data_IF_593976479150
#
_entry.id   IF_593976479150
#
_cell.length_a   1.000
_cell.length_b   1.000
_cell.length_c   1.000
_cell.angle_alpha   90.00
_cell.angle_beta   90.00
_cell.angle_gamma   90.00
#
_symmetry.space_group_name_H-M   'P 1'
#
loop_
_entity.id
_entity.type
_entity.pdbx_description
1 polymer ?
#
# COMPACT_ATOMS: atom_id res chain seq x y z
N UNK A 1 14.01 -37.89 -31.73
CA UNK A 1 14.53 -37.61 -30.77
C UNK A 1 13.68 -36.71 -29.94
N UNK A 2 13.00 -36.82 -28.61
CA UNK A 2 12.64 -35.62 -27.83
C UNK A 2 13.34 -34.38 -27.76
N UNK A 3 12.94 -33.10 -28.45
CA UNK A 3 13.56 -31.62 -28.66
C UNK A 3 13.17 -31.44 -27.35
N UNK A 4 14.24 -31.60 -26.41
CA UNK A 4 14.01 -31.27 -24.67
C UNK A 4 14.07 -29.44 -24.78
N UNK A 5 13.47 -28.82 -24.39
CA UNK A 5 13.53 -27.15 -23.95
C UNK A 5 14.79 -26.61 -23.31
N UNK A 6 15.86 -27.38 -23.01
CA UNK A 6 17.15 -26.86 -22.75
C UNK A 6 17.97 -27.37 -23.88
N UNK A 7 18.21 -27.76 -24.60
CA UNK A 7 18.81 -27.98 -26.22
C UNK A 7 18.66 -26.84 -27.09
N UNK A 8 17.44 -25.89 -26.90
CA UNK A 8 16.92 -24.54 -28.04
C UNK A 8 17.78 -23.63 -28.00
N UNK A 9 18.04 -22.73 -29.09
CA UNK A 9 19.29 -21.78 -28.84
C UNK A 9 18.86 -20.36 -27.77
N UNK A 10 19.33 -19.38 -27.42
CA UNK A 10 18.67 -18.19 -26.64
C UNK A 10 17.60 -17.59 -27.85
N UNK A 11 18.14 -17.34 -29.44
CA UNK A 11 16.84 -16.59 -30.13
C UNK A 11 15.66 -17.44 -30.25
N UNK A 12 15.83 -18.50 -30.40
CA UNK A 12 14.09 -19.32 -30.41
C UNK A 12 13.89 -18.77 -29.58
N UNK A 13 14.36 -19.04 -28.29
CA UNK A 13 13.82 -19.19 -26.29
C UNK A 13 12.39 -17.52 -26.88
N UNK A 14 13.95 -16.45 -27.36
CA UNK A 14 13.18 -15.26 -27.26
C UNK A 14 11.99 -15.07 -28.10
N UNK A 15 11.76 -15.72 -29.62
CA UNK A 15 11.27 -15.67 -30.51
C UNK A 15 9.21 -16.43 -30.16
N UNK A 16 10.06 -18.02 -29.46
CA UNK A 16 9.22 -18.35 -28.86
C UNK A 16 8.35 -17.73 -27.31
N UNK A 17 8.74 -16.76 -26.92
CA UNK A 17 8.63 -15.96 -26.00
C UNK A 17 7.56 -14.54 -26.24
N UNK A 18 8.16 -14.04 -27.38
CA UNK A 18 7.09 -13.13 -28.01
C UNK A 18 6.18 -13.21 -28.87
N UNK A 19 6.05 -14.71 -29.61
CA UNK A 19 4.90 -15.60 -30.06
C UNK A 19 3.86 -15.96 -28.78
N UNK A 20 4.20 -16.37 -27.91
CA UNK A 20 3.14 -17.13 -27.55
C UNK A 20 2.20 -15.89 -26.22
N UNK A 21 2.89 -14.83 -26.55
CA UNK A 21 1.78 -14.00 -25.94
C UNK A 21 1.28 -14.02 -24.25
N UNK A 22 1.93 -15.19 -23.67
CA UNK A 22 1.27 -15.97 -22.51
C UNK A 22 2.38 -14.81 -21.53
N UNK A 23 1.74 -14.49 -20.34
CA UNK A 23 2.93 -13.89 -19.49
C UNK A 23 3.37 -14.79 -18.29
N UNK A 24 2.80 -15.91 -18.44
CA UNK A 24 3.04 -16.84 -17.19
C UNK A 24 4.45 -17.75 -17.95
N UNK A 25 4.51 -17.18 -19.03
CA UNK A 25 5.71 -18.50 -19.42
C UNK A 25 6.90 -18.17 -19.45
N UNK A 26 7.56 -17.04 -18.97
CA UNK A 26 8.89 -16.96 -18.27
C UNK A 26 9.19 -17.27 -16.67
N UNK A 27 7.81 -17.77 -16.53
CA UNK A 27 8.19 -18.35 -14.93
C UNK A 27 7.55 -20.00 -14.86
N UNK A 28 7.31 -20.47 -16.24
CA UNK A 28 7.29 -21.52 -16.16
C UNK A 28 8.62 -22.54 -15.45
N UNK A 29 9.75 -22.16 -16.24
CA UNK A 29 11.10 -22.80 -15.91
C UNK A 29 12.13 -21.51 -15.67
N UNK A 30 12.97 -22.13 -15.05
CA UNK A 30 14.23 -21.71 -14.90
C UNK A 30 15.11 -21.31 -15.56
N UNK A 31 14.96 -22.36 -16.94
CA UNK A 31 15.85 -21.28 -18.01
C UNK A 31 14.94 -20.03 -18.98
N UNK A 32 13.85 -20.48 -19.17
CA UNK A 32 12.68 -19.09 -19.39
C UNK A 32 13.09 -17.64 -18.57
N UNK A 33 13.38 -18.29 -17.63
CA UNK A 33 13.12 -16.84 -16.10
C UNK A 33 14.35 -16.45 -16.45
N UNK A 34 15.30 -17.34 -16.29
CA UNK A 34 17.05 -16.96 -16.31
C UNK A 34 17.20 -15.71 -17.71
N UNK A 35 17.15 -16.27 -19.12
CA UNK A 35 16.85 -15.63 -20.12
C UNK A 35 16.05 -14.54 -20.34
N UNK A 36 15.21 -14.29 -19.55
CA UNK A 36 14.22 -13.32 -19.32
C UNK A 36 14.28 -12.47 -18.65
N UNK A 37 15.30 -12.97 -17.30
CA UNK A 37 15.78 -11.75 -16.79
C UNK A 37 16.97 -11.27 -17.12
N UNK A 38 18.05 -12.12 -17.71
CA UNK A 38 19.45 -11.25 -18.43
C UNK A 38 18.60 -10.58 -19.59
N UNK A 39 17.40 -10.43 -20.51
CA UNK A 39 17.28 -10.03 -21.53
C UNK A 39 17.37 -7.85 -21.63
N UNK A 40 17.69 -8.03 -22.37
CA UNK A 40 17.71 -6.53 -22.73
C UNK A 40 16.66 -5.69 -22.14
N UNK A 41 16.38 -4.27 -21.54
CA UNK A 41 15.34 -3.71 -21.37
C UNK A 41 14.10 -3.66 -22.76
N UNK A 42 14.30 -2.63 -23.82
CA UNK A 42 13.82 -3.19 -25.10
C UNK A 42 12.98 -4.29 -24.86
N UNK A 43 14.09 -5.45 -25.05
CA UNK A 43 12.98 -6.74 -25.66
C UNK A 43 12.23 -7.46 -24.32
N UNK A 44 12.15 -7.13 -22.85
CA UNK A 44 11.32 -7.24 -22.30
C UNK A 44 10.38 -5.83 -22.06
N UNK A 45 10.39 -4.94 -22.63
CA UNK A 45 9.33 -4.04 -22.99
C UNK A 45 8.39 -4.30 -24.22
N UNK A 46 8.95 -4.87 -25.47
CA UNK A 46 8.25 -5.83 -26.44
C UNK A 46 7.14 -6.77 -25.81
N UNK A 47 7.82 -7.46 -25.13
CA UNK A 47 7.21 -8.61 -24.99
C UNK A 47 6.34 -8.71 -23.72
N UNK A 48 6.23 -7.53 -23.24
CA UNK A 48 5.50 -7.05 -21.57
C UNK A 48 4.13 -6.19 -22.63
N UNK A 49 4.39 -6.18 -23.91
CA UNK A 49 3.28 -4.87 -24.62
C UNK A 49 2.07 -5.51 -24.61
N UNK A 50 1.90 -6.71 -24.44
CA UNK A 50 0.55 -7.80 -24.59
C UNK A 50 -0.20 -7.75 -23.15
N UNK A 51 0.62 -7.66 -22.07
CA UNK A 51 0.40 -8.23 -20.85
C UNK A 51 -0.30 -6.78 -20.17
N UNK A 52 -1.50 -7.37 -19.97
CA UNK A 52 -2.64 -6.07 -19.36
C UNK A 52 -1.57 -5.65 -18.44
N UNK A 53 -1.01 -6.18 -17.20
CA UNK A 53 -0.22 -5.07 -15.73
C UNK A 53 1.07 -5.92 -16.54
N UNK A 54 1.97 -5.11 -16.97
CA UNK A 54 3.61 -5.54 -16.76
C UNK A 54 3.82 -5.36 -15.08
N UNK A 55 3.18 -4.44 -14.57
CA UNK A 55 4.02 -4.10 -13.03
C UNK A 55 3.90 -5.63 -12.52
N UNK A 56 2.83 -6.47 -12.40
CA UNK A 56 2.94 -7.31 -11.69
C UNK A 56 3.76 -8.63 -11.39
N UNK A 57 4.92 -8.08 -12.54
CA UNK A 57 5.87 -9.56 -12.90
C UNK A 57 6.59 -8.87 -11.86
N UNK A 58 7.91 -9.51 -11.24
CA UNK A 58 8.94 -8.51 -10.58
C UNK A 58 10.26 -8.41 -11.07
N UNK A 59 10.02 -9.09 -12.38
CA UNK A 59 11.45 -8.84 -13.45
C UNK A 59 11.19 -7.98 -14.43
N UNK A 60 9.56 -7.11 -14.02
CA UNK A 60 9.15 -6.38 -15.15
C UNK A 60 9.42 -4.42 -14.00
N UNK A 61 9.54 -4.67 -12.77
CA UNK A 61 9.76 -3.72 -12.06
C UNK A 61 11.35 -3.25 -12.25
N UNK A 62 11.77 -2.74 -13.44
CA UNK A 62 12.98 -1.75 -13.41
C UNK A 62 12.87 -0.62 -14.60
N UNK A 63 13.77 0.43 -13.83
CA UNK A 63 13.09 1.85 -13.99
C UNK A 63 13.19 1.97 -15.92
N UNK A 64 14.51 1.63 -16.56
CA UNK A 64 14.35 1.23 -17.98
C UNK A 64 13.64 0.46 -18.56
N UNK A 65 12.71 -0.71 -18.14
CA UNK A 65 11.68 -1.23 -18.33
C UNK A 65 10.50 -0.71 -18.52
N UNK A 66 10.05 0.54 -17.71
CA UNK A 66 9.25 1.22 -17.31
C UNK A 66 8.63 2.23 -18.22
N UNK A 67 10.15 2.58 -18.55
CA UNK A 67 10.59 3.90 -19.30
C UNK A 67 9.72 3.80 -20.97
N UNK A 68 10.15 2.69 -21.28
CA UNK A 68 9.83 1.77 -23.09
C UNK A 68 8.60 1.28 -22.95
N UNK A 69 7.44 0.89 -21.73
CA UNK A 69 6.38 0.56 -21.82
C UNK A 69 5.39 1.24 -22.83
N UNK A 70 4.75 0.89 -23.79
CA UNK A 70 3.32 1.43 -24.65
C UNK A 70 2.14 2.00 -23.62
N UNK A 71 1.72 3.24 -23.49
CA UNK A 71 0.46 3.42 -22.99
C UNK A 71 -0.52 2.34 -22.65
N UNK A 72 -0.29 1.64 -21.35
CA UNK A 72 -1.50 0.70 -20.76
C UNK A 72 -2.83 0.84 -21.16
N UNK A 73 -3.58 -0.12 -21.70
CA UNK A 73 -5.18 -0.42 -22.33
C UNK A 73 -5.70 0.02 -20.83
N UNK A 74 -5.44 -0.33 -19.42
CA UNK A 74 -5.97 -0.16 -18.31
C UNK A 74 -4.79 0.56 -17.49
N UNK A 75 -5.49 1.06 -16.61
CA UNK A 75 -5.12 1.63 -15.13
C UNK A 75 -3.91 0.73 -14.29
N UNK A 76 -2.95 1.10 -14.37
CA UNK A 76 -1.99 0.09 -13.52
C UNK A 76 -2.07 -0.13 -12.38
N UNK A 77 -2.25 -1.62 -12.22
CA UNK A 77 -2.17 -1.86 -11.01
C UNK A 77 -1.11 -1.68 -10.37
N UNK A 78 -0.93 -1.27 -8.61
CA UNK A 78 0.02 -1.20 -7.99
C UNK A 78 0.41 -2.77 -7.70
N UNK A 79 1.82 -3.13 -7.78
CA UNK A 79 2.05 -4.40 -7.66
C UNK A 79 2.15 -5.31 -6.02
N UNK A 80 1.09 -5.67 -5.49
CA UNK A 80 1.85 -6.39 -4.05
C UNK A 80 3.06 -6.96 -4.04
N UNK A 81 4.04 -7.76 -5.12
CA UNK A 81 4.96 -7.84 -4.28
C UNK A 81 6.19 -7.08 -3.75
N UNK A 82 6.07 -5.72 -4.29
CA UNK A 82 6.54 -4.67 -3.52
C UNK A 82 6.57 -4.75 -2.01
N UNK A 83 5.34 -4.89 -1.68
CA UNK A 83 5.39 -4.84 -0.19
C UNK A 83 4.59 -6.64 0.62
N UNK A 84 4.82 -7.10 -0.13
CA UNK A 84 5.38 -8.76 0.45
C UNK A 84 6.27 -8.91 1.70
N UNK A 85 7.20 -8.55 1.42
CA UNK A 85 8.39 -8.43 2.52
C UNK A 85 8.90 -7.41 3.52
N UNK A 86 7.75 -6.71 4.09
CA UNK A 86 7.54 -5.26 4.53
C UNK A 86 6.74 -6.22 5.75
N UNK A 87 8.14 -6.13 6.89
CA UNK A 87 7.87 -6.70 8.21
C UNK A 87 8.23 -5.52 9.47
N UNK A 88 7.11 -5.63 10.60
CA UNK A 88 7.65 -4.26 11.66
C UNK A 88 8.95 -5.12 12.24
N UNK A 89 9.54 -5.73 12.05
CA UNK A 89 11.18 -6.00 12.88
C UNK A 89 11.96 -5.67 12.02
N UNK A 90 12.09 -4.78 10.69
CA UNK A 90 13.12 -4.85 10.01
C UNK A 90 13.20 -3.05 10.24
N UNK A 91 14.23 -2.44 10.19
CA UNK A 91 14.82 -0.80 9.83
C UNK A 91 14.79 -1.07 8.27
N UNK A 92 14.03 0.28 7.47
CA UNK A 92 14.32 0.45 6.28
C UNK A 92 15.39 1.36 5.98
N UNK A 93 16.66 1.57 6.38
CA UNK A 93 17.34 2.02 6.36
C UNK A 93 18.12 2.26 4.52
N UNK A 94 18.32 1.46 3.96
CA UNK A 94 17.42 1.57 2.86
C UNK A 94 16.60 0.93 2.16
N UNK A 95 15.96 2.06 1.54
CA UNK A 95 14.67 2.15 1.64
C UNK A 95 13.65 1.40 0.52
N UNK A 96 13.88 0.20 0.13
CA UNK A 96 12.80 -0.28 -0.90
C UNK A 96 11.43 -0.46 -0.43
N UNK A 97 10.52 -0.24 -1.02
CA UNK A 97 10.20 0.12 -2.23
C UNK A 97 10.37 1.30 -2.83
N UNK A 98 10.54 2.39 -2.09
CA UNK A 98 10.60 3.92 -2.12
C UNK A 98 11.26 4.47 -3.54
N UNK A 99 12.50 3.86 -3.16
CA UNK A 99 13.16 4.48 -4.37
C UNK A 99 12.49 3.97 -6.12
N UNK A 100 11.71 3.04 -6.11
CA UNK A 100 11.22 2.40 -7.23
C UNK A 100 10.13 3.20 -7.36
N UNK A 101 9.12 3.33 -6.30
CA UNK A 101 7.74 4.21 -6.64
C UNK A 101 8.24 5.40 -6.55
N UNK A 102 9.27 6.21 -6.11
CA UNK A 102 9.36 7.87 -6.44
C UNK A 102 9.76 7.94 -8.05
N UNK A 103 10.21 6.86 -8.70
CA UNK A 103 10.47 6.73 -9.72
C UNK A 103 9.16 6.88 -10.41
N UNK A 104 8.53 5.36 -10.22
CA UNK A 104 7.04 5.00 -11.04
C UNK A 104 6.67 6.35 -10.32
N UNK A 105 5.97 6.84 -9.67
CA UNK A 105 5.00 8.30 -9.46
C UNK A 105 5.44 9.56 -10.20
N UNK A 106 7.32 9.88 -10.47
CA UNK A 106 7.75 10.88 -10.58
C UNK A 106 8.00 10.98 -12.00
N UNK A 107 8.24 9.97 -12.99
CA UNK A 107 8.71 9.49 -14.05
C UNK A 107 8.42 8.62 -14.92
N UNK A 108 7.04 7.98 -14.22
CA UNK A 108 6.25 7.10 -15.38
C UNK A 108 5.19 8.31 -15.97
N UNK A 109 4.99 7.75 -17.62
CA UNK A 109 3.68 8.98 -17.92
C UNK A 109 2.29 8.13 -17.08
N UNK A 110 2.56 7.12 -17.08
CA UNK A 110 1.03 6.03 -16.27
C UNK A 110 1.70 5.46 -14.57
N UNK A 111 1.19 6.50 -13.92
CA UNK A 111 1.55 6.22 -12.26
C UNK A 111 0.36 5.13 -11.64
N UNK A 112 0.82 4.53 -11.10
CA UNK A 112 -0.43 2.80 -10.88
C UNK A 112 -1.34 3.92 -9.94
N UNK A 113 -2.71 3.20 -9.38
CA UNK A 113 -3.43 3.60 -8.62
C UNK A 113 -2.81 2.96 -7.30
N UNK A 114 -2.68 3.83 -6.21
CA UNK A 114 -2.34 3.75 -5.20
C UNK A 114 -3.12 2.69 -4.15
N UNK A 115 -4.36 2.62 -4.66
CA UNK A 115 -5.71 1.95 -3.50
C UNK A 115 -6.40 0.98 -4.02
N UNK A 116 -5.24 0.03 -4.98
CA UNK A 116 -5.68 -1.16 -6.23
C UNK A 116 -5.75 -2.17 -4.82
N UNK A 117 -5.96 -3.29 -5.11
CA UNK A 117 -6.26 -4.27 -4.50
C UNK A 117 -6.65 -4.23 -2.77
N UNK A 118 -7.94 -3.06 -3.06
CA UNK A 118 -8.20 -2.50 -1.46
C UNK A 118 -7.68 -2.10 -0.75
N UNK A 119 -6.83 -1.31 -1.31
CA UNK A 119 -6.07 -0.34 -0.23
C UNK A 119 -4.31 -1.26 0.59
N UNK A 120 -3.98 -2.60 -0.73
CA UNK A 120 -2.84 -3.58 0.56
C UNK A 120 -1.46 -3.07 0.44
N UNK A 121 -1.19 -1.83 -0.05
CA UNK A 121 0.05 -1.18 -0.11
C UNK A 121 0.23 -0.18 1.23
N UNK A 122 -0.84 0.57 1.71
CA UNK A 122 -1.14 1.23 2.85
C UNK A 122 -1.67 0.42 3.92
N UNK A 123 -2.26 -0.68 3.29
CA UNK A 123 -2.14 -1.51 5.46
C UNK A 123 -0.74 -2.52 5.36
N UNK A 124 0.04 -2.78 3.98
CA UNK A 124 1.06 -2.96 4.75
C UNK A 124 2.42 -2.66 5.13
N UNK A 125 2.49 -1.02 4.81
CA UNK A 125 3.49 0.29 5.30
C UNK A 125 3.09 0.35 6.46
N UNK A 126 1.71 0.59 6.87
CA UNK A 126 1.08 0.40 8.18
C UNK A 126 1.35 -0.44 8.84
N UNK A 127 0.94 -2.14 8.37
CA UNK A 127 1.66 -3.40 9.46
C UNK A 127 3.01 -2.81 9.65
N UNK A 128 4.31 -2.52 8.90
CA UNK A 128 5.57 -2.27 9.03
C UNK A 128 6.11 -1.43 9.49
N UNK A 129 4.49 -0.52 10.04
CA UNK A 129 5.22 1.03 10.72
C UNK A 129 6.53 1.92 9.71
N UNK A 130 5.93 1.39 8.48
CA UNK A 130 7.08 2.40 7.60
C UNK A 130 6.86 3.77 7.51
N UNK A 131 6.73 4.55 8.60
CA UNK A 131 6.24 5.65 8.06
C UNK A 131 6.17 6.56 7.07
N UNK A 132 7.84 6.57 6.73
CA UNK A 132 8.19 7.20 4.71
C UNK A 132 6.82 6.50 3.80
N UNK A 133 7.21 5.39 4.07
CA UNK A 133 5.98 4.40 2.80
C UNK A 133 4.88 4.85 3.17
N UNK A 134 4.17 5.15 4.50
CA UNK A 134 2.68 5.88 4.51
C UNK A 134 2.40 7.04 4.49
N UNK A 135 3.55 8.02 4.31
CA UNK A 135 3.21 8.89 3.85
C UNK A 135 3.58 9.59 2.67
N UNK A 136 4.28 8.70 2.15
CA UNK A 136 4.25 8.77 0.47
C UNK A 136 3.36 8.43 -0.22
N UNK A 137 2.48 7.16 0.06
CA UNK A 137 1.43 6.44 -0.11
C UNK A 137 0.39 8.05 -0.35
N UNK A 138 0.15 8.18 0.90
CA UNK A 138 -1.08 9.13 0.82
C UNK A 138 -0.80 10.52 0.40
N UNK A 139 0.43 11.10 -0.08
CA UNK A 139 0.77 11.99 -0.31
C UNK A 139 0.01 11.80 -1.82
N UNK A 140 0.03 10.69 -2.53
CA UNK A 140 0.26 9.77 -4.08
C UNK A 140 -1.63 9.53 -3.89
N UNK A 141 -2.18 9.72 -2.98
CA UNK A 141 -3.65 9.82 -2.99
C UNK A 141 -4.16 8.44 -2.80
N UNK A 142 -3.20 7.34 -1.44
CA UNK A 142 -3.30 6.47 -0.87
C UNK A 142 -4.58 6.92 -0.07
N UNK A 143 -6.29 6.04 -0.26
CA UNK A 143 -7.01 6.38 0.64
C UNK A 143 -6.98 5.30 2.26
N UNK A 144 -7.20 5.63 3.23
CA UNK A 144 -7.21 4.38 4.41
C UNK A 144 -8.78 3.87 4.42
N UNK A 145 -9.31 4.53 3.98
CA UNK A 145 -11.07 3.84 4.05
C UNK A 145 -11.00 2.36 3.68
N UNK A 146 -10.11 1.56 2.85
CA UNK A 146 -10.60 0.72 2.25
C UNK A 146 -10.91 -0.77 3.44
N UNK A 147 -11.85 -1.39 2.99
CA UNK A 147 -12.05 -2.57 4.06
C UNK A 147 -12.24 -2.17 5.13
N UNK A 148 -13.08 -0.91 5.70
CA UNK A 148 -13.77 -0.44 6.55
C UNK A 148 -12.58 0.13 7.58
N UNK A 149 -11.88 0.79 6.89
CA UNK A 149 -10.66 1.98 7.54
C UNK A 149 -9.32 0.19 7.78
N UNK A 150 -9.61 -0.74 7.60
CA UNK A 150 -8.34 -1.84 7.92
C UNK A 150 -6.80 -1.37 8.44
N UNK A 151 -6.23 -0.31 7.63
CA UNK A 151 -5.32 0.29 7.71
C UNK A 151 -5.45 1.25 9.21
N UNK A 152 -6.55 2.01 9.59
CA UNK A 152 -6.45 2.41 10.78
C UNK A 152 -6.57 1.33 12.23
N UNK A 153 -7.76 -0.04 11.72
CA UNK A 153 -7.56 -0.62 12.59
C UNK A 153 -6.63 -1.39 13.28
N UNK A 154 -5.38 -1.30 11.78
CA UNK A 154 -4.24 -2.34 12.30
C UNK A 154 -2.87 -1.31 13.18
N UNK A 155 -3.00 -0.02 12.52
CA UNK A 155 -2.60 1.46 13.76
C UNK A 155 -2.71 1.01 15.31
N UNK A 156 -4.30 0.90 15.76
CA UNK A 156 -5.12 0.97 16.52
C UNK A 156 -4.52 -0.62 17.31
N UNK A 157 -4.34 -1.59 16.74
CA UNK A 157 -4.14 -2.47 16.94
C UNK A 157 -2.57 -2.59 17.96
N UNK A 158 -1.64 -2.19 16.60
CA UNK A 158 -0.26 -1.79 17.24
C UNK A 158 -0.13 -0.97 18.37
N UNK A 159 -1.52 0.30 18.88
CA UNK A 159 -1.27 1.54 19.68
C UNK A 159 -0.78 2.16 19.50
N UNK A 160 -0.34 2.16 17.83
CA UNK A 160 0.59 3.59 17.76
C UNK A 160 -0.38 4.85 17.33
N UNK A 161 -0.73 5.52 18.39
CA UNK A 161 -1.39 7.20 18.32
C UNK A 161 -1.00 7.86 16.74
N UNK A 162 0.33 7.98 17.07
CA UNK A 162 0.53 8.73 16.11
C UNK A 162 0.39 8.19 14.42
N UNK A 163 0.29 6.71 14.06
CA UNK A 163 0.50 6.97 13.45
C UNK A 163 -1.83 6.42 12.67
N UNK A 164 -2.71 6.30 13.75
CA UNK A 164 -3.85 6.58 14.06
C UNK A 164 -4.05 8.08 13.57
N UNK A 165 -3.35 8.94 14.04
CA UNK A 165 -3.23 10.47 13.49
C UNK A 165 -3.11 10.52 12.31
N UNK A 166 -2.17 10.15 11.55
CA UNK A 166 -1.25 10.16 10.84
C UNK A 166 -2.45 9.61 9.29
N UNK A 167 -2.58 8.74 9.41
CA UNK A 167 -4.16 7.80 8.93
C UNK A 167 -5.66 9.15 8.80
N UNK A 168 -5.38 9.48 10.03
CA UNK A 168 -6.94 10.04 10.35
C UNK A 168 -7.12 11.76 9.79
N UNK A 169 -5.76 12.19 9.85
CA UNK A 169 -5.87 13.46 9.57
C UNK A 169 -5.65 13.70 8.57
N UNK A 170 -5.75 15.29 7.85
CA UNK A 170 -5.21 15.97 6.59
C UNK A 170 -4.28 16.89 7.53
N UNK A 171 -2.87 16.47 6.09
CA UNK A 171 -1.79 17.43 6.43
C UNK A 171 -2.00 18.79 6.42
N UNK A 172 -1.65 19.90 7.13
CA UNK A 172 -1.76 21.54 6.91
C UNK A 172 -1.91 21.64 5.11
N UNK A 173 -3.12 21.70 4.55
CA UNK A 173 -3.05 22.32 3.22
C UNK A 173 -1.53 23.53 3.43
N UNK A 174 -0.42 23.51 2.10
CA UNK A 174 0.29 24.55 2.58
C UNK A 174 0.12 25.90 1.67
N UNK A 175 -1.20 26.33 1.38
CA UNK A 175 -2.07 27.04 0.62
C UNK A 175 -2.48 28.50 1.15
N UNK A 176 -2.27 29.34 0.96
CA UNK A 176 -2.90 30.74 1.77
C UNK A 176 -4.21 31.30 2.28
N UNK A 177 -5.01 30.17 1.65
CA UNK A 177 -6.54 30.28 2.09
C UNK A 177 -6.84 29.03 2.73
N UNK A 178 -6.76 28.71 3.85
CA UNK A 178 -6.88 27.86 4.95
C UNK A 178 -8.65 27.60 4.60
N UNK A 179 -8.96 26.69 3.65
CA UNK A 179 -10.12 25.98 3.91
C UNK A 179 -9.49 24.94 4.96
N UNK A 180 -10.60 24.71 5.82
CA UNK A 180 -10.23 23.84 6.77
C UNK A 180 -10.66 21.99 6.30
N UNK A 181 -9.84 21.65 5.65
CA UNK A 181 -10.29 20.15 4.84
C UNK A 181 -10.36 19.54 5.51
N UNK A 182 -11.28 18.94 6.39
CA UNK A 182 -12.11 17.74 7.25
C UNK A 182 -11.05 16.74 7.26
N UNK A 183 -11.41 15.59 8.04
CA UNK A 183 -10.34 14.41 8.31
C UNK A 183 -10.69 13.44 7.16
N UNK A 184 -9.51 12.81 6.52
CA UNK A 184 -10.01 11.94 5.73
C UNK A 184 -10.64 10.58 5.85
N UNK A 185 -10.44 10.44 7.12
CA UNK A 185 -11.67 9.28 7.51
C UNK A 185 -12.46 9.86 8.79
N UNK A 186 -13.84 9.53 8.62
CA UNK A 186 -15.04 9.86 9.84
C UNK A 186 -14.53 8.56 11.23
N UNK A 187 -13.95 8.96 12.31
CA UNK A 187 -14.22 8.03 13.17
C UNK A 187 -15.33 7.17 13.40
N UNK A 188 -15.71 5.75 12.78
CA UNK A 188 -16.45 5.13 13.54
C UNK A 188 -16.56 4.15 15.04
N UNK A 189 -17.92 3.47 15.53
CA UNK A 189 -18.03 3.13 16.65
C UNK A 189 -16.99 1.63 16.77
N UNK A 190 -16.56 1.59 15.73
CA UNK A 190 -16.26 -0.66 15.38
C UNK A 190 -14.44 -0.15 15.78
N UNK A 191 -14.15 1.60 15.39
CA UNK A 191 -12.70 1.64 15.09
C UNK A 191 -12.33 2.33 17.14
N UNK A 192 -13.64 3.21 17.64
CA UNK A 192 -13.55 3.04 18.98
C UNK A 192 -13.74 1.65 19.71
N UNK A 193 -14.71 0.62 19.50
CA UNK A 193 -14.81 -0.55 20.20
C UNK A 193 -13.49 -1.06 19.48
N UNK A 194 -12.85 -1.31 18.89
CA UNK A 194 -11.62 -2.04 18.92
C UNK A 194 -10.47 -1.12 19.52
N UNK A 195 -10.40 0.05 20.10
CA UNK A 195 -9.41 0.70 20.23
C UNK A 195 -9.94 0.63 21.93
N UNK A 196 -10.90 0.18 22.58
CA UNK A 196 -11.46 -0.33 23.82
C UNK A 196 -11.00 -1.58 24.36
N UNK A 197 -10.89 -2.67 23.31
CA UNK A 197 -10.92 -3.86 22.88
C UNK A 197 -9.21 -4.12 23.05
N UNK A 198 -8.56 -3.18 22.95
CA UNK A 198 -7.09 -2.99 22.77
C UNK A 198 -6.54 -2.65 23.83
N UNK A 199 -7.28 -2.23 24.47
CA UNK A 199 -6.91 -1.31 25.73
C UNK A 199 -5.54 -0.31 25.51
N UNK A 200 -6.03 0.36 24.24
CA UNK A 200 -5.16 1.57 23.57
C UNK A 200 -5.85 3.08 24.00
N UNK A 201 -5.68 3.28 25.25
CA UNK A 201 -6.35 4.33 26.17
C UNK A 201 -6.22 5.99 25.28
N UNK A 202 -5.06 6.32 25.03
CA UNK A 202 -4.37 7.33 24.50
C UNK A 202 -5.35 7.81 22.56
N UNK A 203 -5.27 6.46 22.46
CA UNK A 203 -6.70 6.38 20.89
C UNK A 203 -8.15 6.38 21.34
N UNK A 204 -8.13 5.95 22.67
CA UNK A 204 -9.80 6.11 22.94
C UNK A 204 -9.73 7.63 23.20
N UNK A 205 -9.16 8.36 24.17
CA UNK A 205 -8.95 10.02 24.23
C UNK A 205 -9.40 10.79 23.27
N UNK A 206 -8.20 10.18 21.91
CA UNK A 206 -8.21 11.10 21.24
C UNK A 206 -9.69 10.60 20.04
N UNK A 207 -10.19 9.55 20.10
CA UNK A 207 -11.58 9.83 19.61
C UNK A 207 -12.53 9.91 20.10
N UNK A 208 -12.53 10.46 21.51
CA UNK A 208 -13.54 10.82 22.37
C UNK A 208 -14.14 12.26 22.12
N UNK A 209 -12.95 12.65 22.46
CA UNK A 209 -12.30 14.26 23.06
C UNK A 209 -12.00 14.83 21.43
N UNK A 210 -11.26 14.33 20.92
CA UNK A 210 -10.65 15.09 19.86
C UNK A 210 -11.65 15.18 18.07
N UNK A 211 -12.18 13.42 18.39
CA UNK A 211 -12.80 13.35 16.98
C UNK A 211 -14.20 13.22 16.98
N UNK A 212 -14.87 13.47 18.37
CA UNK A 212 -16.58 13.83 19.13
C UNK A 212 -17.23 12.57 18.73
N UNK A 213 -16.20 11.18 18.90
CA UNK A 213 -17.28 9.51 18.85
C UNK A 213 -17.53 9.25 19.94
N UNK A 214 -19.03 9.49 20.40
CA UNK A 214 -19.87 9.29 21.16
C UNK A 214 -19.59 7.98 21.76
N UNK A 215 -19.13 7.58 22.96
CA UNK A 215 -18.92 5.93 22.94
C UNK A 215 -20.32 5.32 23.42
N UNK A 216 -20.90 4.07 22.79
CA UNK A 216 -22.32 2.84 22.61
C UNK A 216 -22.18 3.05 24.75
N UNK A 217 -23.03 2.31 25.18
CA UNK A 217 -23.45 1.83 26.97
C UNK A 217 -22.17 0.91 27.25
N UNK A 218 -22.00 -0.08 26.48
CA UNK A 218 -21.37 -1.47 26.37
C UNK A 218 -19.82 -0.52 26.06
N UNK A 219 -19.43 0.07 25.60
CA UNK A 219 -18.12 0.68 25.53
C UNK A 219 -17.80 1.49 26.78
N UNK A 220 -18.77 2.06 27.09
CA UNK A 220 -18.87 2.93 28.49
C UNK A 220 -18.47 2.17 29.96
N UNK A 221 -19.02 0.94 29.90
CA UNK A 221 -19.28 -0.36 30.91
C UNK A 221 -17.65 -0.64 30.82
N UNK A 222 -17.25 -1.12 29.60
CA UNK A 222 -16.21 -1.46 29.39
C UNK A 222 -14.55 -0.74 29.50
N UNK A 223 -14.84 0.90 29.77
CA UNK A 223 -14.52 1.65 30.12
C UNK A 223 -14.07 2.12 31.80
N UNK A 224 -15.74 1.96 32.03
CA UNK A 224 -15.61 2.44 33.48
C UNK A 224 -15.75 1.19 34.62
N UNK A 225 -15.15 0.30 34.71
CA UNK A 225 -14.47 -0.47 35.45
C UNK A 225 -13.34 -0.28 36.12
N UNK A 226 -12.44 0.74 36.01
CA UNK A 226 -11.79 1.60 37.22
C UNK A 226 -12.25 3.21 37.19
N UNK A 227 -12.90 3.60 37.98
CA UNK A 227 -13.31 5.08 38.47
C UNK A 227 -12.60 5.83 37.27
N UNK A 228 -13.29 7.04 37.67
CA UNK A 228 -12.74 8.91 36.98
C UNK A 228 -12.83 9.04 35.35
N UNK A 229 -14.54 8.77 35.14
CA UNK A 229 -14.89 9.84 33.79
C UNK A 229 -16.25 10.61 34.23
N UNK A 230 -16.91 10.54 35.47
CA UNK A 230 -17.60 11.85 35.49
C UNK A 230 -17.21 12.78 35.55
N UNK A 231 -16.26 13.46 36.17
CA UNK A 231 -16.24 14.58 36.30
C UNK A 231 -15.74 15.04 34.89
N UNK A 232 -15.24 14.56 33.99
CA UNK A 232 -15.24 15.73 32.80
C UNK A 232 -16.30 15.23 31.73
N UNK A 233 -17.58 15.17 31.64
CA UNK A 233 -18.72 15.75 30.84
C UNK A 233 -19.67 16.39 32.05
N UNK A 234 -18.96 17.18 32.79
CA UNK A 234 -19.97 18.23 33.99
C UNK A 234 -18.94 18.82 34.11
N UNK A 235 -17.91 19.58 33.06
CA UNK A 235 -17.48 20.92 33.39
C UNK A 235 -17.57 21.64 31.89
N UNK A 236 -18.12 21.97 31.31
CA UNK A 236 -18.48 22.34 30.32
C UNK A 236 -20.32 23.05 30.66
N UNK A 237 -19.88 23.77 31.97
CA UNK A 237 -21.61 24.77 32.07
C UNK A 237 -20.78 26.20 32.35
#
# INVERSE_FOLDING_TARGET
>A
MPLNMNGLSVELLYEIQLVAHSPSLPLVNRRFHGIFSASPPSYKAQYLRHVANPLQYPIACDEKVVALLPPPTRPLDLPRHLFRHLSPAKKYEDDPPLPFLTFLYNHSPYPPDPNTHSGYALTKAVHARFVRLVRFLLSHGASPTPKDGLAVNIAIRQKDLAMVKLLIERPPGKGKKRRRLGDRIQVSQDMLKTAVKCRARDIVVYFTQEKGCVPDMQTLYALGCKQRLVSLYLATD
#
